data_IF_289166015656
#
_entry.id   IF_289166015656
#
_cell.length_a   1.000
_cell.length_b   1.000
_cell.length_c   1.000
_cell.angle_alpha   90.00
_cell.angle_beta   90.00
_cell.angle_gamma   90.00
#
_symmetry.space_group_name_H-M   'P 1'
#
loop_
_entity.id
_entity.type
_entity.pdbx_description
1 polymer ?
#
# COMPACT_ATOMS: atom_id res chain seq x y z
N UNK A 1 -4.90 -6.08 -14.32
CA UNK A 1 -6.50 -6.65 -13.35
C UNK A 1 -7.33 -5.65 -14.08
N UNK A 2 -8.39 -5.83 -14.38
CA UNK A 2 -9.53 -5.30 -14.74
C UNK A 2 -10.28 -5.07 -13.47
N UNK A 3 -10.75 -3.43 -12.67
CA UNK A 3 -11.64 -3.37 -11.75
C UNK A 3 -13.09 -3.04 -12.60
N UNK A 4 -13.89 -3.58 -11.78
CA UNK A 4 -14.85 -3.72 -12.55
C UNK A 4 -15.98 -3.97 -11.39
N UNK A 5 -16.97 -2.95 -10.36
CA UNK A 5 -17.60 -2.80 -9.26
C UNK A 5 -18.74 -3.29 -9.76
N UNK A 6 -19.70 -3.32 -11.25
CA UNK A 6 -20.41 -4.06 -11.26
C UNK A 6 -20.88 -5.57 -11.54
N UNK A 7 -19.34 -6.26 -11.81
CA UNK A 7 -19.63 -7.55 -11.62
C UNK A 7 -18.83 -7.91 -10.38
N UNK A 8 -18.07 -7.30 -10.34
CA UNK A 8 -17.37 -7.72 -8.95
C UNK A 8 -18.06 -8.28 -7.54
N UNK A 9 -18.08 -9.29 -7.12
CA UNK A 9 -19.07 -9.62 -5.97
C UNK A 9 -18.70 -8.57 -4.62
N UNK A 10 -19.64 -7.48 -4.15
CA UNK A 10 -19.31 -6.88 -2.78
C UNK A 10 -19.24 -7.27 -1.78
N UNK A 11 -18.25 -7.74 -1.12
CA UNK A 11 -17.64 -8.47 -0.22
C UNK A 11 -18.12 -7.91 1.58
N UNK A 12 -18.22 -6.90 1.52
CA UNK A 12 -18.98 -6.09 2.74
C UNK A 12 -19.65 -4.26 2.64
N UNK A 13 -20.54 -3.97 3.53
CA UNK A 13 -20.76 -3.21 3.20
C UNK A 13 -21.36 -2.52 4.96
N UNK A 14 -20.78 -1.96 5.18
CA UNK A 14 -20.98 -1.11 6.76
C UNK A 14 -20.75 -0.03 6.74
N UNK A 15 -21.58 0.90 7.71
CA UNK A 15 -21.71 2.31 8.25
C UNK A 15 -20.20 2.20 8.83
N UNK A 16 -19.43 3.25 8.24
CA UNK A 16 -18.12 3.70 9.01
C UNK A 16 -18.60 4.91 9.78
N UNK A 17 -19.44 5.51 10.03
CA UNK A 17 -19.73 6.97 10.85
C UNK A 17 -21.48 7.13 10.84
N UNK A 18 -21.98 7.97 11.51
CA UNK A 18 -23.32 8.61 11.37
C UNK A 18 -23.65 9.05 9.72
N UNK A 19 -23.22 9.66 9.26
CA UNK A 19 -23.36 10.03 8.12
C UNK A 19 -22.90 9.06 6.86
N UNK A 20 -21.82 8.33 6.51
CA UNK A 20 -20.92 7.49 5.98
C UNK A 20 -21.26 6.12 5.98
N UNK A 21 -21.63 5.54 4.77
CA UNK A 21 -21.13 3.83 4.92
C UNK A 21 -20.09 3.55 3.94
N UNK A 22 -19.47 2.37 3.75
CA UNK A 22 -18.81 2.17 2.75
C UNK A 22 -18.94 0.32 2.31
N UNK A 23 -18.59 0.33 0.85
CA UNK A 23 -18.71 -1.13 0.41
C UNK A 23 -16.85 -1.40 0.34
N UNK A 24 -17.03 -2.57 -0.16
CA UNK A 24 -15.59 -3.54 0.42
C UNK A 24 -15.73 -4.22 -1.12
N UNK A 25 -14.52 -4.52 -1.79
CA UNK A 25 -14.68 -5.31 -2.49
C UNK A 25 -13.10 -6.01 -2.98
N UNK A 26 -12.60 -7.19 -3.27
CA UNK A 26 -11.58 -7.68 -3.24
C UNK A 26 -11.17 -7.94 -5.08
N UNK A 27 -9.86 -7.28 -5.28
CA UNK A 27 -9.23 -7.91 -6.51
C UNK A 27 -7.87 -8.40 -5.92
N UNK A 28 -7.91 -9.52 -6.32
CA UNK A 28 -6.68 -10.58 -5.90
C UNK A 28 -6.34 -10.23 -4.71
N UNK A 29 -5.36 -9.99 -4.26
CA UNK A 29 -5.13 -9.76 -3.00
C UNK A 29 -4.90 -8.52 -2.24
N UNK A 30 -5.74 -7.20 -2.69
CA UNK A 30 -6.07 -5.96 -2.44
C UNK A 30 -7.30 -5.64 -2.82
N UNK A 31 -7.51 -5.12 -1.77
CA UNK A 31 -9.20 -4.31 -1.13
C UNK A 31 -9.12 -3.08 -1.99
N UNK A 32 -10.68 -2.77 -2.32
CA UNK A 32 -11.08 -1.13 -2.65
C UNK A 32 -12.28 -1.16 -2.22
N UNK A 33 -11.70 0.51 -0.97
CA UNK A 33 -13.13 0.43 -0.45
C UNK A 33 -13.62 1.64 -0.93
N UNK A 34 -15.08 1.54 -1.29
CA UNK A 34 -15.81 3.06 -1.85
C UNK A 34 -16.63 3.73 -0.89
N UNK A 35 -16.79 4.68 -0.39
CA UNK A 35 -17.37 5.68 0.96
C UNK A 35 -18.63 6.10 0.12
N UNK A 36 -20.01 5.77 0.77
CA UNK A 36 -21.14 6.63 0.13
C UNK A 36 -22.09 7.35 1.34
N UNK A 37 -22.81 8.22 1.05
CA UNK A 37 -23.97 8.75 1.65
C UNK A 37 -24.58 7.96 2.75
N UNK A 38 -24.55 7.63 4.22
CA UNK A 38 -25.37 6.58 4.45
C UNK A 38 -26.96 6.67 4.51
N UNK A 39 -27.22 5.90 3.63
CA UNK A 39 -29.38 5.35 3.49
C UNK A 39 -29.30 5.81 1.65
N UNK A 40 -27.91 6.18 1.23
CA UNK A 40 -28.57 6.56 0.07
C UNK A 40 -27.65 5.41 -0.94
N UNK A 41 -28.17 5.09 -2.35
CA UNK A 41 -27.66 4.36 -3.09
C UNK A 41 -26.24 4.30 -3.03
N UNK A 42 -25.53 3.09 -2.97
CA UNK A 42 -24.07 2.94 -3.70
C UNK A 42 -23.46 3.13 -4.78
N UNK A 43 -24.58 2.48 -5.81
CA UNK A 43 -24.37 2.64 -7.22
C UNK A 43 -23.64 4.29 -8.19
N UNK A 44 -23.91 5.63 -7.45
CA UNK A 44 -23.56 6.37 -8.64
C UNK A 44 -22.23 6.37 -7.88
N UNK A 45 -21.83 6.25 -6.60
CA UNK A 45 -20.25 6.31 -5.98
C UNK A 45 -19.37 5.33 -6.90
N UNK A 46 -19.89 4.25 -6.85
CA UNK A 46 -19.09 3.10 -7.30
C UNK A 46 -18.82 3.55 -8.96
N UNK A 47 -19.93 3.43 -10.00
CA UNK A 47 -19.57 4.07 -11.34
C UNK A 47 -18.82 5.29 -11.18
N UNK A 48 -18.72 6.75 -10.39
CA UNK A 48 -17.62 7.34 -10.12
C UNK A 48 -16.64 6.94 -9.55
N UNK A 49 -16.38 6.01 -8.78
CA UNK A 49 -14.85 5.90 -8.87
C UNK A 49 -14.17 4.57 -9.77
N UNK A 50 -15.07 4.10 -10.62
CA UNK A 50 -15.33 3.10 -11.95
C UNK A 50 -13.24 3.27 -12.44
N UNK A 51 -13.65 4.39 -12.96
CA UNK A 51 -12.07 4.80 -13.83
C UNK A 51 -11.38 5.20 -13.10
N UNK A 52 -11.35 5.85 -11.99
CA UNK A 52 -10.23 6.03 -10.54
C UNK A 52 -9.74 4.79 -10.11
N UNK A 53 -10.46 4.14 -9.88
CA UNK A 53 -9.71 2.63 -9.42
C UNK A 53 -8.70 2.28 -10.29
N UNK A 54 -9.70 1.91 -11.77
CA UNK A 54 -8.24 1.37 -12.31
C UNK A 54 -7.10 1.76 -12.92
N UNK A 55 -7.18 3.30 -12.56
CA UNK A 55 -5.77 4.29 -13.35
C UNK A 55 -5.18 3.90 -11.52
N UNK A 56 -5.73 3.97 -10.60
CA UNK A 56 -4.98 3.78 -9.31
C UNK A 56 -4.24 2.64 -9.33
N UNK A 57 -5.01 1.68 -9.38
CA UNK A 57 -3.80 -0.01 -9.51
C UNK A 57 -3.16 -0.19 -10.57
N UNK A 58 -3.33 0.36 -11.39
CA UNK A 58 -2.19 0.28 -12.74
C UNK A 58 -1.18 1.43 -12.11
N UNK A 59 -1.31 2.31 -11.48
CA UNK A 59 -0.49 3.38 -11.33
C UNK A 59 0.24 2.67 -9.16
N UNK A 60 -0.05 1.87 -8.94
CA UNK A 60 0.09 1.24 -7.76
C UNK A 60 1.53 1.54 -7.26
N UNK A 61 2.26 0.72 -8.54
CA UNK A 61 4.40 0.72 -8.41
C UNK A 61 4.55 2.17 -7.99
N UNK A 62 3.87 3.04 -8.30
CA UNK A 62 4.52 4.56 -8.64
C UNK A 62 4.11 5.23 -6.89
N UNK A 63 2.68 4.87 -6.82
CA UNK A 63 2.25 4.95 -4.95
C UNK A 63 3.62 4.38 -4.04
N UNK A 64 3.44 3.58 -3.94
CA UNK A 64 4.46 2.59 -3.67
C UNK A 64 5.88 3.18 -3.64
N UNK A 65 6.63 3.30 -4.46
CA UNK A 65 7.88 4.07 -4.51
C UNK A 65 7.70 5.66 -3.69
N UNK A 66 6.87 6.01 -3.95
CA UNK A 66 6.52 7.28 -3.40
C UNK A 66 6.65 7.15 -1.60
N UNK A 67 6.03 6.33 -1.46
CA UNK A 67 5.95 5.87 0.05
C UNK A 67 6.88 5.30 0.37
N UNK A 68 7.67 4.35 -0.07
CA UNK A 68 9.17 4.32 0.22
C UNK A 68 10.10 5.07 0.41
N UNK A 69 10.24 6.30 -0.09
CA UNK A 69 10.78 7.10 0.96
C UNK A 69 10.82 7.66 1.95
N UNK A 70 9.21 7.56 2.65
CA UNK A 70 9.52 7.98 4.03
C UNK A 70 9.83 6.87 4.85
N UNK A 71 9.42 5.42 4.01
CA UNK A 71 9.91 4.50 5.11
C UNK A 71 11.48 4.09 4.86
N UNK A 72 12.19 4.26 3.76
CA UNK A 72 14.00 4.74 3.71
C UNK A 72 14.39 6.21 4.95
N UNK A 73 13.74 6.88 5.04
CA UNK A 73 14.11 7.92 5.93
C UNK A 73 13.99 7.45 7.32
N UNK A 74 12.75 6.78 8.01
CA UNK A 74 12.23 5.88 8.89
C UNK A 74 12.83 4.89 9.41
N UNK A 75 13.01 3.81 8.21
CA UNK A 75 14.27 2.36 9.04
C UNK A 75 15.37 2.60 7.88
N UNK A 76 16.38 3.42 7.94
CA UNK A 76 17.58 3.82 6.83
C UNK A 76 18.60 2.27 7.04
N UNK A 77 18.72 1.33 7.74
CA UNK A 77 19.12 -0.07 8.25
C UNK A 77 18.73 -0.97 7.65
N UNK A 78 17.18 -1.16 7.68
CA UNK A 78 16.75 -2.00 6.97
C UNK A 78 16.78 -1.84 5.29
N UNK A 79 16.56 -0.13 5.07
CA UNK A 79 16.85 -0.20 3.71
C UNK A 79 18.10 -0.45 2.85
N UNK A 80 19.25 0.16 4.00
CA UNK A 80 20.71 -0.08 3.22
C UNK A 80 20.98 -1.76 3.65
N UNK A 81 20.24 -2.62 4.52
CA UNK A 81 20.66 -4.17 4.46
C UNK A 81 19.79 -4.39 2.71
N UNK A 82 18.37 -4.44 2.77
CA UNK A 82 17.71 -4.37 1.16
C UNK A 82 18.48 -4.32 0.08
N UNK A 83 19.26 -3.02 0.01
CA UNK A 83 19.86 -2.50 -1.25
C UNK A 83 20.85 -3.26 -1.64
N UNK A 84 21.68 -4.09 -0.36
CA UNK A 84 22.79 -5.36 -0.81
C UNK A 84 22.45 -6.45 -0.69
N UNK A 85 20.92 -6.67 -0.81
CA UNK A 85 20.30 -7.64 -1.02
C UNK A 85 20.35 -8.58 -2.31
N UNK A 86 20.22 -9.90 -2.82
CA UNK A 86 20.73 -10.55 -3.74
C UNK A 86 18.72 -10.85 -4.58
N UNK A 87 18.50 -10.25 -5.46
CA UNK A 87 17.42 -9.93 -5.99
C UNK A 87 16.25 -10.14 -5.25
N UNK A 88 16.04 -9.41 -4.10
CA UNK A 88 15.05 -8.74 -3.54
C UNK A 88 13.27 -8.43 -4.23
N UNK A 89 12.92 -9.01 -3.46
CA UNK A 89 11.26 -8.12 -3.78
C UNK A 89 11.02 -7.04 -3.17
N UNK A 90 9.90 -6.18 -3.70
CA UNK A 90 9.80 -5.28 -3.08
C UNK A 90 9.28 -5.33 -1.86
N UNK A 91 9.67 -5.13 -0.48
CA UNK A 91 9.53 -5.46 0.93
C UNK A 91 7.72 -4.66 1.30
N UNK A 92 7.50 -3.38 0.36
CA UNK A 92 6.38 -2.40 0.56
C UNK A 92 5.17 -3.12 -0.44
N UNK A 93 4.03 -3.39 0.08
CA UNK A 93 2.99 -3.77 -0.82
C UNK A 93 1.70 -2.66 -0.26
N UNK A 94 0.75 -2.58 -1.29
CA UNK A 94 -0.37 -1.58 -0.96
C UNK A 94 -1.47 -2.92 -0.58
N UNK A 95 -2.28 -2.40 0.38
CA UNK A 95 -3.12 -3.36 1.12
C UNK A 95 -4.43 -3.37 0.45
N UNK A 96 -4.85 -1.58 0.48
CA UNK A 96 -6.22 -0.90 0.01
C UNK A 96 -6.09 0.17 -0.77
N UNK A 97 -7.21 0.04 -1.91
CA UNK A 97 -7.50 1.37 -2.36
C UNK A 97 -8.67 2.06 -1.78
N UNK A 98 -8.48 3.34 -1.37
CA UNK A 98 -9.91 3.92 -0.35
C UNK A 98 -10.49 5.42 -1.31
N UNK A 99 -11.64 5.45 -1.38
CA UNK A 99 -12.37 6.45 -2.40
C UNK A 99 -13.13 6.96 -0.90
N UNK A 100 -12.41 7.72 -0.09
CA UNK A 100 -14.01 8.89 0.49
C UNK A 100 -14.82 9.60 -0.07
N UNK A 101 -15.65 9.89 0.79
CA UNK A 101 -17.16 10.61 0.49
C UNK A 101 -16.46 12.15 -0.03
N UNK A 102 -16.04 12.64 1.08
CA UNK A 102 -15.21 14.18 0.65
C UNK A 102 -14.08 14.27 -0.33
N UNK A 103 -13.32 13.16 -0.87
CA UNK A 103 -12.16 12.96 -1.40
C UNK A 103 -12.35 12.29 -2.37
N UNK A 104 -12.33 12.76 -3.65
CA UNK A 104 -12.82 11.97 -5.20
C UNK A 104 -11.62 11.09 -5.52
N UNK A 105 -10.13 11.59 -4.98
CA UNK A 105 -9.07 11.12 -4.92
C UNK A 105 -8.31 9.35 -4.78
N UNK A 106 -7.81 8.54 -5.49
CA UNK A 106 -7.84 7.41 -4.20
C UNK A 106 -6.59 7.54 -3.71
N UNK A 107 -6.84 6.76 -2.25
CA UNK A 107 -5.66 6.65 -1.42
C UNK A 107 -5.81 4.67 -1.22
N UNK A 108 -4.24 5.10 -1.06
CA UNK A 108 -3.54 4.10 -1.03
C UNK A 108 -3.04 3.67 0.59
N UNK A 109 -3.69 2.39 0.96
CA UNK A 109 -2.82 2.53 2.72
C UNK A 109 -1.29 1.27 2.27
N UNK A 110 -0.14 1.53 2.14
CA UNK A 110 0.81 0.95 1.72
C UNK A 110 1.87 0.77 3.41
N UNK A 111 2.07 -0.69 3.45
CA UNK A 111 2.68 -1.23 4.35
C UNK A 111 3.90 -2.01 4.15
N UNK A 112 5.02 -2.49 4.68
CA UNK A 112 5.77 -3.78 4.51
C UNK A 112 4.97 -4.90 4.31
N UNK A 113 4.91 -6.04 3.24
CA UNK A 113 4.10 -7.10 3.79
C UNK A 113 4.90 -8.03 4.56
N UNK A 114 4.05 -8.90 5.47
CA UNK A 114 4.57 -9.07 6.67
C UNK A 114 4.98 -10.79 6.47
N UNK A 115 4.82 -11.05 5.95
CA UNK A 115 5.86 -12.20 4.84
C UNK A 115 6.76 -12.16 4.10
N UNK A 116 7.41 -10.69 4.18
CA UNK A 116 8.54 -10.59 3.87
C UNK A 116 9.90 -11.07 4.22
N UNK A 117 10.53 -11.59 3.59
CA UNK A 117 11.67 -12.20 3.97
C UNK A 117 12.93 -11.99 3.08
N UNK A 118 14.05 -11.39 3.57
CA UNK A 118 15.12 -11.55 2.97
C UNK A 118 16.48 -11.96 3.40
N UNK A 119 17.53 -12.22 3.49
CA UNK A 119 19.26 -12.26 3.96
C UNK A 119 20.11 -10.83 3.33
N UNK A 120 20.44 -10.14 4.85
CA UNK A 120 21.50 -9.08 4.56
C UNK A 120 22.77 -10.12 4.63
N UNK A 121 23.82 -9.42 3.76
CA UNK A 121 25.04 -9.95 4.43
C UNK A 121 25.78 -8.64 4.54
N UNK A 122 25.94 -8.53 6.27
CA UNK A 122 26.90 -7.44 6.47
C UNK A 122 28.38 -7.76 6.80
N UNK A 123 29.07 -7.64 5.83
CA UNK A 123 30.33 -7.55 5.93
C UNK A 123 30.84 -6.72 7.07
N UNK A 124 31.48 -7.50 8.30
CA UNK A 124 32.64 -6.74 9.04
C UNK A 124 34.14 -6.77 8.22
N UNK A 125 34.64 -5.11 8.54
CA UNK A 125 35.63 -4.96 8.07
C UNK A 125 36.45 -4.87 9.09
N UNK A 126 36.31 -6.02 9.89
CA UNK A 126 37.27 -6.08 11.44
C UNK A 126 38.23 -7.13 11.10
N UNK A 127 39.33 -7.27 10.43
CA UNK A 127 40.51 -7.98 10.44
C UNK A 127 40.42 -9.51 9.59
N UNK A 128 40.73 -9.07 7.95
CA UNK A 128 40.92 -10.02 7.30
C UNK A 128 40.42 -11.43 7.11
N UNK A 129 39.47 -11.53 8.08
CA UNK A 129 38.65 -12.61 8.12
C UNK A 129 37.06 -11.71 8.22
N UNK A 130 36.57 -12.53 6.52
CA UNK A 130 35.24 -12.78 6.06
C UNK A 130 34.82 -13.30 6.80
N UNK A 131 34.30 -12.90 8.43
CA UNK A 131 33.26 -14.04 8.86
C UNK A 131 32.28 -12.85 9.03
N UNK A 132 30.86 -13.63 8.22
CA UNK A 132 29.41 -12.77 7.99
C UNK A 132 28.93 -13.69 8.65
N UNK A 133 29.26 -12.67 9.96
CA UNK A 133 27.77 -12.23 11.53
C UNK A 133 26.38 -12.41 11.13
N UNK A 134 25.79 -13.27 11.04
CA UNK A 134 24.09 -13.51 11.16
C UNK A 134 23.68 -12.48 12.34
N UNK A 135 23.71 -11.54 12.29
CA UNK A 135 22.61 -10.45 12.84
C UNK A 135 20.79 -10.71 12.70
N UNK A 136 20.24 -10.26 13.79
CA UNK A 136 18.83 -10.06 13.69
C UNK A 136 18.46 -9.12 12.62
N UNK A 137 17.84 -9.67 11.05
CA UNK A 137 17.61 -8.38 10.70
C UNK A 137 16.95 -7.18 10.95
N UNK A 138 17.32 -5.91 10.36
CA UNK A 138 16.55 -5.16 10.63
C UNK A 138 14.89 -5.09 10.14
N UNK A 139 13.98 -4.82 10.85
CA UNK A 139 13.08 -5.22 10.58
C UNK A 139 11.67 -3.86 10.43
N UNK A 140 11.15 -3.95 9.64
CA UNK A 140 9.89 -2.61 9.54
C UNK A 140 9.16 -3.51 10.05
N UNK A 141 8.35 -2.74 11.75
CA UNK A 141 7.32 -3.29 12.03
C UNK A 141 6.25 -3.00 11.36
N UNK A 142 5.06 -4.21 11.39
CA UNK A 142 3.76 -4.15 10.60
C UNK A 142 3.11 -3.25 11.09
N UNK A 143 3.07 -2.63 12.20
CA UNK A 143 2.37 -0.92 13.20
C UNK A 143 2.85 -0.01 11.87
N UNK A 144 4.28 0.02 11.06
CA UNK A 144 3.83 0.81 10.14
C UNK A 144 3.33 1.10 8.85
N UNK A 145 2.64 1.99 8.48
CA UNK A 145 1.97 2.21 7.35
C UNK A 145 1.90 3.22 7.25
N UNK A 146 1.61 3.74 5.68
CA UNK A 146 1.55 5.16 5.65
C UNK A 146 0.88 5.44 4.27
N UNK A 147 -0.64 6.41 4.59
CA UNK A 147 -1.48 6.39 3.34
C UNK A 147 -0.84 7.42 2.47
N UNK A 148 -1.09 7.06 1.02
CA UNK A 148 -0.48 8.11 -0.21
C UNK A 148 -1.55 8.55 -0.72
N UNK A 149 -1.98 9.59 -0.87
CA UNK A 149 -3.09 10.46 -1.82
C UNK A 149 -2.78 10.40 -3.17
N UNK A 150 -3.35 10.21 -4.29
CA UNK A 150 -3.04 10.79 -5.63
C UNK A 150 -3.45 11.63 -5.67
N UNK A 151 -2.42 12.95 -6.63
CA UNK A 151 -3.03 14.05 -6.48
C UNK A 151 -3.26 14.13 -7.99
N UNK A 152 -2.26 13.70 -8.83
CA UNK A 152 -2.68 13.80 -10.44
C UNK A 152 -1.60 12.63 -10.73
N UNK A 153 -1.13 12.54 -12.32
CA UNK A 153 -0.82 11.54 -12.65
C UNK A 153 0.95 11.49 -12.25
N UNK A 154 1.19 10.67 -11.54
CA UNK A 154 2.75 10.21 -10.65
C UNK A 154 2.90 11.57 -9.60
N UNK A 155 2.06 12.14 -9.41
CA UNK A 155 1.84 13.26 -8.39
C UNK A 155 1.45 12.74 -6.90
N UNK A 156 1.74 12.51 -6.23
CA UNK A 156 1.50 12.04 -4.55
C UNK A 156 1.66 12.70 -3.66
N UNK A 157 1.28 12.54 -2.44
CA UNK A 157 1.49 13.05 -1.06
C UNK A 157 1.34 12.19 0.58
N UNK A 158 1.83 12.64 1.42
CA UNK A 158 1.22 11.16 2.61
C UNK A 158 0.48 12.47 3.09
N UNK A 159 -0.19 11.68 3.35
CA UNK A 159 -1.62 11.75 4.75
C UNK A 159 -1.80 11.86 5.71
#
# INVERSE_FOLDING_TARGET
MIIDFQIAPMIGHWDVDASTSQCEFQFGTQLIYVQHPKGSDPRPYLQAAQAPAQLAWDDSKNAIAHAERWFRAKHPDFWRCWDNAVNPKHPLIFYAISFYINDPRPHFDIACDPTYEFTCVRHDELWGHLEATREALPHIPTTDRVIVRRLADQTYELV
#
